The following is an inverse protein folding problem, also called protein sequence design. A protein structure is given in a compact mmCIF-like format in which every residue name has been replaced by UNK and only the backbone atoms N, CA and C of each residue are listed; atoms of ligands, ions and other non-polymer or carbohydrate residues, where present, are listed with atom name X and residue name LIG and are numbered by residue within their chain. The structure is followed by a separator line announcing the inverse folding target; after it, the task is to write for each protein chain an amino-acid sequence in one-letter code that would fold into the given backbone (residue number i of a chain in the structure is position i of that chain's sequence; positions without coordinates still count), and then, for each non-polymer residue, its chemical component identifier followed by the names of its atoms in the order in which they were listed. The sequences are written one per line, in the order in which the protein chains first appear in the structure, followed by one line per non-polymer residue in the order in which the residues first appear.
data_IF_201981520856
#
_entry.id   IF_201981520856
#
_cell.length_a   1.000
_cell.length_b   1.000
_cell.length_c   1.000
_cell.angle_alpha   90.00
_cell.angle_beta   90.00
_cell.angle_gamma   90.00
#
_symmetry.space_group_name_H-M   'P 1'
#
loop_
_entity.id
_entity.type
_entity.pdbx_description
1 polymer ?
#
# COMPACT_ATOMS: atom_id res chain seq x y z
N UNK A 1 6.93 -22.30 4.47
CA UNK A 1 8.18 -21.82 3.69
C UNK A 1 7.77 -22.42 2.16
N UNK A 2 8.35 -22.00 1.35
CA UNK A 2 8.25 -22.34 -0.42
C UNK A 2 9.51 -22.51 -1.05
N UNK A 3 9.30 -23.75 -1.51
CA UNK A 3 10.65 -24.23 -2.04
C UNK A 3 10.48 -24.91 -3.87
N UNK A 4 11.31 -24.64 -5.02
CA UNK A 4 11.35 -25.46 -6.19
C UNK A 4 11.11 -26.59 -5.86
N UNK A 5 9.66 -26.68 -6.81
CA UNK A 5 9.40 -28.34 -7.01
C UNK A 5 10.38 -29.35 -7.28
N UNK A 6 11.15 -28.84 -8.43
CA UNK A 6 12.22 -29.34 -9.23
C UNK A 6 13.63 -28.11 -8.69
N UNK A 7 14.78 -28.09 -7.74
CA UNK A 7 15.66 -27.53 -7.82
C UNK A 7 17.01 -27.90 -8.35
N UNK A 8 17.52 -27.04 -8.80
CA UNK A 8 19.04 -27.40 -9.31
C UNK A 8 20.03 -27.57 -8.17
N UNK A 9 21.06 -28.45 -8.08
CA UNK A 9 21.68 -28.10 -7.26
C UNK A 9 22.46 -27.45 -6.43
N UNK A 10 22.23 -26.05 -7.37
CA UNK A 10 22.32 -24.74 -6.26
C UNK A 10 21.37 -24.33 -5.68
N UNK A 11 20.26 -24.15 -6.52
CA UNK A 11 19.04 -24.22 -4.86
C UNK A 11 18.26 -25.19 -4.36
N UNK A 12 18.84 -26.21 -3.90
CA UNK A 12 18.29 -27.58 -3.71
C UNK A 12 17.91 -26.95 -2.15
N UNK A 13 18.56 -26.19 -1.48
CA UNK A 13 18.12 -25.53 -0.53
C UNK A 13 17.81 -24.26 -0.10
N UNK A 14 17.45 -23.44 -1.02
CA UNK A 14 16.94 -22.41 -1.56
C UNK A 14 15.09 -22.41 -0.96
N UNK A 15 15.13 -21.84 0.10
CA UNK A 15 13.42 -21.67 0.96
C UNK A 15 13.20 -20.42 0.93
N UNK A 16 11.90 -19.47 0.95
CA UNK A 16 11.29 -18.85 1.26
C UNK A 16 10.41 -18.42 2.00
N UNK A 17 9.79 -17.85 3.03
CA UNK A 17 9.30 -17.55 3.46
C UNK A 17 7.80 -17.06 3.15
N UNK A 18 6.76 -18.04 3.35
CA UNK A 18 5.39 -17.60 2.38
C UNK A 18 5.04 -16.66 3.94
N UNK A 19 4.24 -15.60 3.12
CA UNK A 19 3.53 -14.55 3.75
C UNK A 19 2.15 -13.75 2.53
N UNK A 20 1.40 -14.00 2.75
CA UNK A 20 0.57 -14.51 1.65
C UNK A 20 -0.08 -12.55 2.19
N UNK A 21 -0.25 -12.27 0.98
CA UNK A 21 -0.76 -10.71 0.42
C UNK A 21 -1.64 -10.67 -0.80
N UNK A 22 -2.52 -9.71 -0.87
CA UNK A 22 -3.49 -8.97 -2.26
C UNK A 22 -2.51 -8.55 -2.71
N UNK A 23 -2.15 -8.80 -3.86
CA UNK A 23 -1.98 -7.62 -5.14
C UNK A 23 -2.70 -6.70 -5.91
N UNK A 24 -3.80 -6.78 -5.91
CA UNK A 24 -5.06 -6.35 -6.32
C UNK A 24 -6.01 -6.01 -5.36
N UNK A 25 -6.28 -4.94 -4.66
CA UNK A 25 -7.66 -4.41 -3.94
C UNK A 25 -7.62 -2.70 -4.38
N UNK A 26 -9.19 -2.83 -4.76
CA UNK A 26 -9.68 -1.72 -5.27
C UNK A 26 -10.83 -1.09 -5.35
N UNK A 27 -11.01 0.42 -5.53
CA UNK A 27 -12.30 0.05 -5.84
C UNK A 27 -12.77 1.11 -7.14
N UNK A 28 -14.29 1.64 -7.33
CA UNK A 28 -14.17 1.86 -9.16
C UNK A 28 -13.76 3.13 -8.91
N UNK A 29 -13.18 3.79 -9.99
CA UNK A 29 -12.22 4.85 -10.39
C UNK A 29 -13.50 6.27 -10.53
N UNK A 30 -13.20 7.15 -10.54
CA UNK A 30 -13.84 8.34 -10.38
C UNK A 30 -14.03 8.46 -12.07
N UNK A 31 -15.16 9.35 -12.67
CA UNK A 31 -15.84 9.55 -13.73
C UNK A 31 -15.96 8.64 -14.87
N UNK A 32 -17.05 7.60 -14.13
CA UNK A 32 -17.40 6.44 -14.56
C UNK A 32 -15.96 5.57 -15.92
N UNK A 33 -14.45 5.79 -15.13
CA UNK A 33 -13.75 5.11 -16.23
C UNK A 33 -13.99 3.72 -15.60
N UNK A 34 -13.38 2.83 -17.00
CA UNK A 34 -13.31 1.11 -16.67
C UNK A 34 -11.57 1.35 -16.88
N UNK A 35 -11.11 0.84 -15.81
CA UNK A 35 -9.87 0.07 -15.89
C UNK A 35 -9.17 -1.59 -16.34
N UNK A 36 -8.24 -2.18 -16.88
CA UNK A 36 -8.14 -2.97 -16.53
C UNK A 36 -7.42 -3.51 -15.01
N UNK A 37 -7.26 -4.64 -14.54
CA UNK A 37 -7.17 -4.87 -13.09
C UNK A 37 -5.73 -4.62 -13.16
N UNK A 38 -4.41 -4.58 -13.64
CA UNK A 38 -3.52 -4.52 -13.44
C UNK A 38 -3.21 -3.13 -13.85
N UNK A 39 -4.00 -2.25 -13.65
CA UNK A 39 -3.70 -0.58 -13.55
C UNK A 39 -3.94 -0.46 -12.01
N UNK A 40 -2.97 0.72 -11.72
CA UNK A 40 -2.51 1.41 -10.25
C UNK A 40 -3.49 2.88 -10.28
N UNK A 41 -4.11 3.17 -9.24
CA UNK A 41 -4.41 4.64 -9.44
C UNK A 41 -5.00 5.11 -7.91
N UNK A 42 -5.50 6.46 -7.84
CA UNK A 42 -5.85 7.04 -6.51
C UNK A 42 -7.02 5.61 -5.89
N UNK A 43 -7.53 4.86 -6.60
CA UNK A 43 -8.47 3.96 -6.26
C UNK A 43 -8.59 2.58 -6.03
N UNK A 44 -7.10 2.68 -5.86
CA UNK A 44 -6.19 1.29 -5.40
C UNK A 44 -5.94 0.40 -7.14
N UNK A 45 -6.31 -0.61 -7.05
CA UNK A 45 -5.79 -1.58 -7.47
C UNK A 45 -5.02 -2.51 -7.94
N UNK A 46 -4.03 -2.35 -8.73
CA UNK A 46 -2.94 -3.35 -9.15
C UNK A 46 -2.00 -2.84 -7.97
N UNK A 47 -2.14 -2.93 -6.85
CA UNK A 47 -1.03 -2.56 -5.55
C UNK A 47 0.14 -2.97 -5.36
N UNK A 48 0.32 -4.42 -5.57
CA UNK A 48 1.19 -5.22 -5.65
C UNK A 48 2.16 -4.62 -4.23
N UNK A 49 1.72 -4.25 -3.26
CA UNK A 49 2.70 -4.07 -1.75
C UNK A 49 2.52 -5.08 -0.86
N UNK A 50 3.14 -5.58 -0.63
CA UNK A 50 3.72 -6.79 0.23
C UNK A 50 3.41 -6.56 1.56
N UNK A 51 2.96 -5.69 2.05
CA UNK A 51 1.80 -5.13 3.37
C UNK A 51 0.69 -5.19 3.42
N UNK A 52 -0.30 -5.52 2.24
CA UNK A 52 -1.42 -5.76 2.06
C UNK A 52 -1.92 -6.89 2.54
N UNK A 53 -1.43 -7.30 3.33
CA UNK A 53 -1.52 -8.59 4.09
C UNK A 53 -2.50 -8.92 5.38
N UNK A 54 -2.84 -10.06 5.52
CA UNK A 54 -3.45 -10.09 7.55
C UNK A 54 -2.66 -9.62 8.06
N UNK A 55 -3.76 -8.31 8.98
CA UNK A 55 -3.67 -7.41 9.92
C UNK A 55 -2.98 -6.03 9.52
N UNK A 56 -3.17 -5.96 8.68
CA UNK A 56 -3.48 -4.39 7.66
C UNK A 56 -4.54 -4.12 7.42
N UNK A 57 -5.18 -3.15 7.49
CA UNK A 57 -6.44 -2.09 7.44
C UNK A 57 -5.84 -1.21 6.19
N UNK A 58 -6.74 -1.02 5.20
CA UNK A 58 -6.60 -0.22 3.92
C UNK A 58 -8.14 0.57 3.67
N UNK A 59 -7.88 2.14 3.41
CA UNK A 59 -8.29 3.17 3.58
C UNK A 59 -8.44 3.58 1.89
N UNK A 60 -9.62 3.44 1.28
CA UNK A 60 -9.81 3.25 -0.10
C UNK A 60 -10.50 4.99 -0.40
N UNK A 61 -9.80 5.74 -1.24
CA UNK A 61 -11.49 6.96 -1.53
C UNK A 61 -12.50 6.24 -1.87
N UNK A 62 -13.83 6.65 -1.55
CA UNK A 62 -15.13 6.13 -2.49
C UNK A 62 -15.28 7.30 -3.53
N UNK A 63 -15.37 6.86 -4.92
CA UNK A 63 -15.57 7.67 -6.11
C UNK A 63 -16.41 7.25 -6.62
N UNK A 64 -17.80 6.33 -6.31
CA UNK A 64 -19.11 5.67 -6.79
C UNK A 64 -19.90 5.54 -5.56
N UNK A 65 -20.91 5.64 -6.13
CA UNK A 65 -22.25 4.92 -4.64
C UNK A 65 -22.00 3.46 -5.02
N UNK A 66 -21.97 3.01 -3.88
CA UNK A 66 -21.38 1.30 -3.08
C UNK A 66 -19.98 1.29 -3.04
N UNK A 67 -19.03 2.07 -3.64
CA UNK A 67 -17.50 2.26 -3.79
C UNK A 67 -17.17 0.83 -4.88
N UNK A 68 -17.79 -0.19 -4.96
CA UNK A 68 -17.57 -1.57 -5.86
C UNK A 68 -15.99 -2.03 -5.62
N UNK A 69 -16.29 -2.34 -4.54
CA UNK A 69 -14.83 -3.10 -3.70
C UNK A 69 -14.72 -4.10 -5.30
N UNK A 70 -13.15 -4.50 -4.86
CA UNK A 70 -12.93 -5.82 -5.67
C UNK A 70 -11.19 -5.73 -4.86
N UNK A 71 -11.29 -7.38 -5.06
CA UNK A 71 -10.01 -7.98 -4.69
C UNK A 71 -9.71 -8.96 -5.50
N UNK A 72 -8.31 -9.29 -5.26
CA UNK A 72 -7.90 -10.54 -6.37
C UNK A 72 -6.13 -10.38 -6.29
N UNK A 73 -5.57 -11.21 -7.30
CA UNK A 73 -4.62 -11.17 -7.36
C UNK A 73 -3.31 -11.86 -6.21
N UNK A 74 -3.90 -12.87 -5.96
CA UNK A 74 -2.95 -13.73 -4.25
C UNK A 74 -1.80 -14.31 -4.51
N UNK A 75 -0.90 -13.38 -3.58
CA UNK A 75 0.30 -13.96 -3.71
C UNK A 75 0.81 -14.93 -2.45
N UNK A 76 1.82 -15.31 -2.56
CA UNK A 76 2.27 -16.25 -1.18
C UNK A 76 3.09 -15.55 -0.81
N UNK A 77 3.99 -14.89 -1.93
CA UNK A 77 5.34 -13.90 -1.26
C UNK A 77 5.82 -12.90 -2.44
N UNK A 78 5.45 -12.00 -1.79
CA UNK A 78 6.28 -11.14 -3.01
C UNK A 78 7.38 -10.15 -2.49
N UNK A 79 8.66 -10.00 -2.79
CA UNK A 79 9.47 -9.00 -2.43
C UNK A 79 9.12 -7.41 -2.92
N UNK A 80 9.82 -6.03 -2.81
CA UNK A 80 10.09 -5.46 -3.28
C UNK A 80 10.42 -4.68 -4.29
N UNK A 81 9.61 -4.37 -5.05
CA UNK A 81 9.91 -3.96 -6.57
C UNK A 81 8.94 -4.75 -7.67
N UNK A 82 8.59 -5.86 -7.16
CA UNK A 82 7.69 -6.97 -7.75
C UNK A 82 8.44 -7.36 -9.49
N UNK A 83 9.98 -7.04 -8.93
CA UNK A 83 10.74 -7.26 -10.09
C UNK A 83 10.75 -8.16 -11.07
N UNK A 84 9.85 -9.09 -11.23
CA UNK A 84 10.23 -9.81 -12.85
C UNK A 84 8.48 -9.62 -13.45
N UNK A 85 7.68 -8.80 -12.81
CA UNK A 85 6.15 -8.36 -13.34
C UNK A 85 5.40 -9.44 -12.37
N UNK A 86 5.76 -10.53 -12.03
CA UNK A 86 4.80 -11.35 -10.75
C UNK A 86 5.58 -12.08 -9.68
N UNK A 87 4.50 -12.29 -8.48
CA UNK A 87 5.04 -12.70 -7.68
C UNK A 87 5.10 -14.04 -7.31
N UNK A 88 5.00 -14.71 -6.05
CA UNK A 88 4.70 -16.20 -6.07
C UNK A 88 3.14 -15.77 -6.14
N UNK A 89 2.66 -16.14 -7.63
CA UNK A 89 1.05 -16.29 -7.67
C UNK A 89 0.61 -17.46 -6.95
N UNK A 90 -0.96 -17.46 -6.29
CA UNK A 90 -1.63 -18.31 -5.98
C UNK A 90 -2.79 -18.26 -5.77
N UNK A 91 -4.08 -19.45 -5.86
CA UNK A 91 -5.36 -18.97 -5.42
C UNK A 91 -5.06 -18.78 -4.03
N UNK A 92 -6.41 -17.80 -3.70
CA UNK A 92 -6.52 -17.23 -1.91
C UNK A 92 -8.31 -17.65 -1.66
N UNK A 93 -8.17 -18.16 -0.73
CA UNK A 93 -9.62 -17.60 0.71
C UNK A 93 -9.37 -16.73 1.03
N UNK A 94 -9.94 -15.41 0.94
CA UNK A 94 -9.57 -14.17 2.06
C UNK A 94 -10.98 -14.07 2.52
N UNK A 95 -11.06 -13.70 3.76
CA UNK A 95 -12.11 -12.99 4.90
C UNK A 95 -11.54 -11.42 4.93
N UNK A 96 -12.31 -10.39 5.54
CA UNK A 96 -12.14 -9.07 5.67
C UNK A 96 -13.34 -8.57 5.71
N UNK A 97 -13.43 -7.71 6.69
CA UNK A 97 -14.40 -6.71 7.41
C UNK A 97 -14.65 -5.16 6.19
N UNK A 98 -15.45 -4.88 5.85
CA UNK A 98 -15.67 -3.45 5.48
C UNK A 98 -16.31 -2.05 6.18
N UNK A 99 -16.08 -1.19 6.24
CA UNK A 99 -16.26 0.36 7.24
C UNK A 99 -16.70 1.48 6.19
N UNK A 100 -17.76 2.07 6.45
CA UNK A 100 -17.62 2.95 5.26
C UNK A 100 -17.26 4.14 6.43
N UNK A 101 -16.24 5.24 6.29
CA UNK A 101 -15.95 5.85 7.17
C UNK A 101 -16.14 7.28 6.14
N UNK A 102 -17.16 8.17 6.97
CA UNK A 102 -18.19 9.31 6.30
C UNK A 102 -17.64 10.27 6.34
N UNK A 103 -17.40 11.26 5.85
CA UNK A 103 -17.19 13.05 6.32
C UNK A 103 -15.00 12.53 6.45
N UNK A 104 -14.56 11.94 5.69
CA UNK A 104 -13.24 11.68 5.20
C UNK A 104 -13.05 11.85 3.86
N UNK A 105 -12.08 12.90 2.49
CA UNK A 105 -11.70 12.84 1.62
C UNK A 105 -10.72 12.26 1.85
N UNK A 106 -10.36 11.07 1.12
CA UNK A 106 -8.71 10.71 0.86
C UNK A 106 -9.00 10.90 -0.82
N UNK A 107 -7.03 11.64 -0.98
CA UNK A 107 -6.74 11.41 -2.22
C UNK A 107 -5.84 10.75 -2.85
N UNK A 108 -5.69 9.39 -2.21
CA UNK A 108 -5.03 8.26 -2.68
C UNK A 108 -5.28 7.25 -1.33
N UNK A 109 -4.83 5.74 -1.62
CA UNK A 109 -4.67 4.99 -0.97
C UNK A 109 -3.74 4.69 0.56
N UNK A 110 -4.34 4.84 1.66
CA UNK A 110 -3.89 4.46 2.95
C UNK A 110 -3.38 3.17 3.15
N UNK A 111 -2.69 3.00 4.19
CA UNK A 111 -2.96 1.44 4.80
C UNK A 111 -2.08 1.51 6.09
N UNK A 112 -2.91 0.86 7.13
CA UNK A 112 -1.97 0.85 8.68
C UNK A 112 -2.05 -0.65 8.90
N UNK A 113 -0.77 -0.99 9.99
CA UNK A 113 -0.73 -2.39 10.55
C UNK A 113 -0.90 -2.19 12.25
N UNK A 114 0.03 -2.96 13.00
CA UNK A 114 0.33 -2.76 13.94
C UNK A 114 1.71 -1.96 14.77
N UNK A 115 2.48 -1.60 13.03
CA UNK A 115 3.42 -1.28 13.28
C UNK A 115 3.70 0.17 12.63
N UNK A 116 3.00 0.63 11.57
CA UNK A 116 3.09 1.75 10.61
C UNK A 116 1.76 2.23 10.17
N UNK A 117 1.84 3.00 10.48
CA UNK A 117 0.84 4.09 9.18
C UNK A 117 1.26 4.37 7.85
N UNK A 118 0.89 4.27 6.71
CA UNK A 118 1.47 4.07 5.60
C UNK A 118 0.57 4.48 4.32
N UNK A 119 0.88 5.51 3.44
CA UNK A 119 0.54 6.26 2.36
C UNK A 119 1.15 6.01 1.01
N UNK A 120 0.77 5.43 0.10
CA UNK A 120 0.26 5.08 -1.50
C UNK A 120 0.78 6.52 -2.14
N UNK A 121 1.96 6.64 -2.62
CA UNK A 121 2.62 7.45 -3.67
C UNK A 121 2.63 7.18 -5.02
N UNK A 122 1.45 6.53 -5.87
CA UNK A 122 1.05 6.44 -7.21
C UNK A 122 1.41 7.22 -8.71
N UNK A 123 2.37 6.86 -9.29
CA UNK A 123 2.44 7.85 -10.47
C UNK A 123 3.50 7.33 -11.69
N UNK A 124 3.92 7.89 -12.68
CA UNK A 124 4.45 7.22 -13.95
C UNK A 124 5.86 7.03 -13.97
N UNK A 125 6.63 7.39 -12.38
CA UNK A 125 7.94 7.33 -11.96
C UNK A 125 8.12 7.32 -10.73
N UNK A 126 9.02 6.65 -10.33
CA UNK A 126 9.90 6.98 -9.37
C UNK A 126 9.75 7.99 -8.02
N UNK A 127 10.48 8.82 -8.73
CA UNK A 127 10.62 10.15 -8.33
C UNK A 127 9.21 10.91 -7.89
N UNK A 128 7.95 10.80 -8.92
CA UNK A 128 6.98 11.71 -9.11
C UNK A 128 6.15 10.52 -7.73
N UNK A 129 6.44 9.37 -7.95
CA UNK A 129 5.78 8.60 -6.85
C UNK A 129 6.13 8.85 -4.98
N UNK A 130 7.80 9.06 -5.23
CA UNK A 130 7.96 9.03 -4.09
C UNK A 130 7.33 11.01 -3.18
N UNK A 131 7.32 11.85 -4.23
CA UNK A 131 6.76 13.06 -4.06
C UNK A 131 5.37 13.16 -3.91
N UNK A 132 4.68 12.61 -3.80
CA UNK A 132 3.47 11.80 -3.92
C UNK A 132 3.06 11.43 -2.76
N UNK A 133 3.58 10.28 -2.10
CA UNK A 133 3.75 9.43 -1.09
C UNK A 133 4.12 10.77 0.15
N UNK A 134 5.71 11.11 0.26
CA UNK A 134 5.85 12.16 1.45
C UNK A 134 4.93 13.35 1.22
N UNK A 135 4.12 13.87 0.06
CA UNK A 135 2.75 14.77 0.28
C UNK A 135 2.07 14.76 0.93
N UNK A 136 1.61 13.21 0.79
CA UNK A 136 0.18 12.72 1.39
C UNK A 136 0.55 12.34 2.71
N UNK A 137 2.03 11.97 3.54
CA UNK A 137 2.15 11.86 4.44
C UNK A 137 2.51 13.40 5.32
N UNK A 138 2.42 14.31 4.48
CA UNK A 138 2.82 15.45 5.42
C UNK A 138 1.19 15.77 5.66
N UNK A 139 0.37 15.95 4.87
CA UNK A 139 -1.18 16.03 4.80
C UNK A 139 -1.76 15.48 5.57
N UNK A 140 -1.44 14.26 5.54
CA UNK A 140 -2.28 12.95 7.37
C UNK A 140 -1.84 13.71 8.47
N UNK A 141 -0.39 13.92 8.80
CA UNK A 141 0.16 14.66 10.09
C UNK A 141 -0.61 16.07 10.20
N UNK A 142 -0.77 16.85 9.22
CA UNK A 142 -1.90 18.02 9.70
C UNK A 142 -2.44 18.07 9.80
N UNK A 143 -4.01 16.67 8.88
CA UNK A 143 -5.03 16.28 9.32
C UNK A 143 -5.59 15.90 10.46
N UNK A 144 -4.79 14.96 11.03
CA UNK A 144 -4.87 14.36 12.18
C UNK A 144 -4.17 14.47 13.03
N UNK A 145 -3.27 15.11 13.33
CA UNK A 145 -2.60 15.21 14.13
C UNK A 145 -2.47 17.27 14.57
N UNK A 146 -2.62 17.77 13.36
CA UNK A 146 -2.83 19.41 13.16
C UNK A 146 -1.35 20.02 13.76
N UNK A 147 -0.31 19.43 13.26
CA UNK A 147 1.24 19.53 13.34
C UNK A 147 1.41 21.08 12.42
N UNK A 148 2.54 21.71 12.92
CA UNK A 148 1.88 22.91 11.98
C UNK A 148 3.66 22.69 10.93
N UNK A 149 3.73 23.20 10.06
CA UNK A 149 4.86 23.07 8.53
C UNK A 149 6.13 22.48 9.39
N UNK A 150 6.38 23.54 10.47
CA UNK A 150 7.89 23.15 11.06
C UNK A 150 7.93 21.64 11.72
N UNK A 151 6.76 21.49 12.74
CA UNK A 151 6.67 19.88 13.13
C UNK A 151 7.01 19.05 12.15
N UNK A 152 5.95 18.91 11.30
CA UNK A 152 5.95 18.08 10.00
C UNK A 152 7.06 18.01 9.54
N UNK A 153 8.11 19.06 9.46
CA UNK A 153 9.50 18.71 9.03
C UNK A 153 10.54 18.16 9.89
N UNK A 154 10.84 18.23 11.07
CA UNK A 154 10.81 17.90 12.31
C UNK A 154 10.65 16.10 12.07
N UNK A 155 9.39 15.89 12.18
CA UNK A 155 9.01 14.17 11.79
C UNK A 155 9.36 13.79 10.83
N UNK A 156 9.22 14.20 9.48
CA UNK A 156 9.45 13.62 8.26
C UNK A 156 10.64 13.46 8.31
N UNK A 157 11.79 14.51 8.46
CA UNK A 157 13.27 14.80 8.31
C UNK A 157 14.13 13.47 9.16
N UNK A 158 12.96 13.42 10.28
CA UNK A 158 14.01 12.32 11.52
C UNK A 158 13.31 11.01 11.38
N UNK A 159 12.19 10.61 10.86
CA UNK A 159 11.71 9.47 10.75
C UNK A 159 10.98 8.55 9.96
N UNK A 160 10.70 9.47 8.28
CA UNK A 160 10.11 8.83 7.46
C UNK A 160 10.74 7.35 7.29
N UNK A 161 10.08 6.49 6.52
CA UNK A 161 10.59 5.75 5.72
C UNK A 161 9.64 5.49 4.36
N UNK A 162 10.33 4.72 3.13
CA UNK A 162 10.12 4.36 2.42
C UNK A 162 10.14 2.91 1.57
N UNK A 163 9.14 1.97 1.02
CA UNK A 163 8.58 1.17 0.53
C UNK A 163 8.55 1.40 -1.22
N UNK A 164 9.16 0.44 -1.88
CA UNK A 164 9.10 0.22 -3.06
C UNK A 164 8.23 -0.92 -3.35
N UNK A 165 7.06 -0.62 -3.67
CA UNK A 165 6.34 -1.82 -3.85
C UNK A 165 6.03 -2.28 -4.74
N UNK A 166 6.14 -1.69 -6.42
CA UNK A 166 6.06 -2.03 -7.24
C UNK A 166 6.71 -1.20 -8.53
N UNK A 167 7.85 -1.62 -9.79
CA UNK A 167 7.91 -0.80 -10.80
C UNK A 167 7.73 -1.29 -12.03
N UNK A 168 6.81 -2.22 -12.03
CA UNK A 168 6.90 -3.19 -13.06
C UNK A 168 5.61 -2.86 -14.08
N UNK A 169 4.68 -2.43 -13.77
CA UNK A 169 3.31 -1.30 -13.98
C UNK A 169 3.26 -0.41 -14.77
N UNK A 170 2.30 0.16 -15.59
CA UNK A 170 2.41 1.26 -15.98
C UNK A 170 2.28 2.29 -15.02
N UNK A 171 2.06 2.44 -13.69
CA UNK A 171 2.54 3.28 -12.75
C UNK A 171 3.22 2.84 -11.74
N UNK A 172 4.30 3.34 -10.65
CA UNK A 172 5.10 2.89 -9.92
C UNK A 172 4.26 3.00 -8.91
N UNK A 173 4.86 2.35 -8.06
CA UNK A 173 4.06 2.63 -6.09
C UNK A 173 5.11 2.15 -5.14
N UNK A 174 5.43 3.55 -4.49
CA UNK A 174 6.08 4.25 -3.62
C UNK A 174 5.08 4.19 -2.43
N UNK A 175 5.95 3.54 -1.29
CA UNK A 175 4.79 3.78 0.19
C UNK A 175 5.73 4.51 1.27
N UNK A 176 4.93 5.72 1.51
CA UNK A 176 5.86 6.42 2.39
C UNK A 176 5.24 6.07 3.93
N UNK A 177 6.08 6.01 4.91
CA UNK A 177 5.65 5.57 5.71
C UNK A 177 6.24 5.76 7.65
N UNK A 178 5.61 5.94 8.64
CA UNK A 178 5.62 6.14 9.79
C UNK A 178 5.55 5.05 11.32
N UNK A 179 6.60 4.97 11.78
CA UNK A 179 6.08 4.18 12.84
C UNK A 179 5.28 4.27 13.97
N UNK A 180 3.81 3.84 14.05
CA UNK A 180 2.79 4.35 15.03
C UNK A 180 3.87 4.45 16.60
N UNK A 181 4.78 3.76 16.92
CA UNK A 181 5.25 4.37 18.20
C UNK A 181 6.14 5.30 18.36
N UNK A 182 6.17 6.06 17.37
CA UNK A 182 6.75 7.26 17.14
C UNK A 182 5.37 8.12 17.22
N UNK A 183 4.51 8.09 16.77
CA UNK A 183 3.28 8.81 16.81
C UNK A 183 2.40 8.92 17.77
N UNK A 184 2.45 8.16 18.37
CA UNK A 184 1.99 7.64 19.80
C UNK A 184 2.62 8.58 20.75
N UNK A 185 3.73 9.29 21.24
CA UNK A 185 4.50 10.16 21.55
C UNK A 185 3.77 11.66 21.46
N UNK A 186 2.51 11.86 19.96
CA UNK A 186 2.34 13.18 19.76
C UNK A 186 0.84 12.91 20.17
N UNK A 187 0.29 13.86 21.20
CA UNK A 187 -0.78 13.73 21.16
C UNK A 187 -1.57 14.14 19.92
N UNK A 188 -2.72 13.65 19.78
CA UNK A 188 -4.24 13.68 19.11
C UNK A 188 -5.01 15.35 19.81
N UNK A 189 -5.39 16.11 18.83
CA UNK A 189 -6.29 17.34 19.18
C UNK A 189 -7.67 16.44 19.62
N UNK A 190 -8.27 16.83 20.50
CA UNK A 190 -9.66 16.71 20.46
C UNK A 190 -10.49 16.56 19.25
#
# INVERSE_FOLDING_TARGET
MAALAKPTDRLKNFKIRVQPMLGCVGVAPPGQQAFRSGNLGPYGGNMDYNQVREGTTLYLPVFQPGAVLFVGDGHATQGDGELTGNALETSMSVEFTVDLIRGKSLGQPRAENSEYVMISGIAGSLNEALRMATTGMSRWLEDEYKLSAGEIAMVLGSSMRYDIAEVVDPQVHVVAKLPKSLLAQIPRPE
#
